data_IF_533851400861
#
_entry.id   IF_533851400861
#
_cell.length_a   1.000
_cell.length_b   1.000
_cell.length_c   1.000
_cell.angle_alpha   90.00
_cell.angle_beta   90.00
_cell.angle_gamma   90.00
#
_symmetry.space_group_name_H-M   'P 1'
#
loop_
_entity.id
_entity.type
_entity.pdbx_description
1 polymer ?
#
# COMPACT_ATOMS: atom_id res chain seq x y z
N UNK A 1 -19.59 0.99 13.72
CA UNK A 1 -19.17 1.57 12.50
C UNK A 1 -18.13 1.43 12.93
N UNK A 2 -17.42 -0.09 13.21
CA UNK A 2 -15.63 -0.63 13.68
C UNK A 2 -14.64 -0.41 12.71
N UNK A 3 -14.88 -0.12 11.55
CA UNK A 3 -13.86 0.14 10.59
C UNK A 3 -12.99 1.60 10.59
N UNK A 4 -13.69 2.56 11.73
CA UNK A 4 -13.16 3.90 11.93
C UNK A 4 -12.71 3.89 13.45
N UNK A 5 -12.31 2.90 13.93
CA UNK A 5 -11.61 3.05 15.54
C UNK A 5 -10.04 2.91 15.13
N UNK A 6 -9.66 2.36 14.33
CA UNK A 6 -8.09 2.98 14.59
C UNK A 6 -7.60 4.30 13.99
N UNK A 7 -8.58 4.55 12.86
CA UNK A 7 -8.33 6.22 12.29
C UNK A 7 -8.63 7.73 13.20
N UNK A 8 -9.54 6.45 14.15
CA UNK A 8 -10.33 7.81 15.52
C UNK A 8 -8.83 7.50 16.76
N UNK A 9 -8.12 6.15 16.65
CA UNK A 9 -7.51 6.39 17.74
C UNK A 9 -5.83 7.08 17.26
N UNK A 10 -5.61 6.78 16.33
CA UNK A 10 -4.71 7.29 16.05
C UNK A 10 -4.60 9.03 15.58
N UNK A 11 -6.14 9.83 15.08
CA UNK A 11 -6.12 11.31 15.71
C UNK A 11 -5.83 11.55 16.67
N UNK A 12 -6.89 10.75 17.64
CA UNK A 12 -6.79 11.93 19.20
C UNK A 12 -5.58 11.44 19.81
N UNK A 13 -4.44 10.51 19.21
CA UNK A 13 -3.37 10.65 19.63
C UNK A 13 -2.21 11.31 18.49
N UNK A 14 -2.44 11.88 17.58
CA UNK A 14 -2.08 12.95 17.05
C UNK A 14 -1.87 14.09 17.09
N UNK A 15 -2.95 14.62 18.06
CA UNK A 15 -3.39 16.19 18.67
C UNK A 15 -2.56 16.32 19.77
N UNK A 16 -1.52 17.67 18.98
CA UNK A 16 -0.97 17.99 20.33
C UNK A 16 0.38 17.63 20.01
N UNK A 17 0.92 16.55 19.28
CA UNK A 17 2.47 16.00 19.47
C UNK A 17 3.03 16.96 18.17
N UNK A 18 3.83 17.53 18.78
CA UNK A 18 4.89 17.41 17.54
C UNK A 18 5.55 16.71 16.77
N UNK A 19 5.23 17.17 15.09
CA UNK A 19 5.70 15.95 14.32
C UNK A 19 7.07 16.62 13.69
N UNK A 20 8.35 16.48 13.55
CA UNK A 20 9.73 17.03 12.79
C UNK A 20 9.95 15.96 12.07
N UNK A 21 9.53 14.96 11.71
CA UNK A 21 9.95 13.69 10.83
C UNK A 21 8.92 13.02 10.52
N UNK A 22 8.57 11.98 9.39
CA UNK A 22 8.19 11.25 8.79
C UNK A 22 7.95 10.17 9.65
N UNK A 23 9.25 9.69 10.17
CA UNK A 23 9.34 8.56 11.04
C UNK A 23 8.84 8.76 12.50
N UNK A 24 8.39 10.04 12.79
CA UNK A 24 7.89 10.44 13.86
C UNK A 24 6.25 9.63 13.93
N UNK A 25 5.34 9.68 12.65
CA UNK A 25 4.18 9.52 12.38
C UNK A 25 3.93 7.68 13.11
N UNK A 26 5.32 7.32 12.53
CA UNK A 26 5.18 5.43 12.76
C UNK A 26 5.12 5.29 14.56
N UNK A 27 6.01 5.87 14.96
CA UNK A 27 6.12 6.22 16.57
C UNK A 27 4.79 6.40 17.08
N UNK A 28 3.70 7.77 16.59
CA UNK A 28 2.71 8.34 17.56
C UNK A 28 1.22 6.85 16.63
N UNK A 29 1.62 6.35 15.59
CA UNK A 29 0.60 4.82 14.98
C UNK A 29 0.73 4.40 15.67
N UNK A 30 1.79 3.64 16.18
CA UNK A 30 2.60 2.49 17.27
C UNK A 30 1.86 2.73 18.44
N UNK A 31 1.76 3.98 19.03
CA UNK A 31 1.20 4.37 20.70
C UNK A 31 -0.28 4.64 20.49
N UNK A 32 -1.00 4.36 19.15
CA UNK A 32 -2.44 4.80 19.26
C UNK A 32 -3.37 3.62 19.68
N UNK A 33 -2.97 2.75 19.71
CA UNK A 33 -3.74 2.05 20.47
C UNK A 33 -3.36 0.51 21.11
N UNK A 34 -3.60 0.53 22.62
CA UNK A 34 -2.79 0.11 23.55
C UNK A 34 -3.35 -1.33 23.75
N UNK A 35 -4.76 -1.46 23.87
CA UNK A 35 -5.10 -2.80 23.97
C UNK A 35 -5.99 -3.32 22.50
N UNK A 36 -6.35 -4.30 22.03
CA UNK A 36 -5.90 -5.53 22.92
C UNK A 36 -3.91 -5.46 22.60
N UNK A 37 -3.93 -4.73 21.67
CA UNK A 37 -1.92 -4.46 20.76
C UNK A 37 -2.11 -3.62 20.14
N UNK A 38 -0.67 -2.63 19.93
CA UNK A 38 -0.04 -1.97 19.35
C UNK A 38 -0.38 -1.83 17.78
N UNK A 39 -0.81 -1.01 17.22
CA UNK A 39 -0.90 -1.28 15.95
C UNK A 39 0.43 -1.38 15.12
N UNK A 40 0.49 -2.20 14.00
CA UNK A 40 1.10 -2.95 13.59
C UNK A 40 1.51 -1.77 12.23
N UNK A 41 2.75 -0.74 12.32
CA UNK A 41 3.73 0.36 11.09
C UNK A 41 4.32 -0.42 10.27
N UNK A 42 3.60 -0.91 8.93
CA UNK A 42 5.23 -0.59 7.97
C UNK A 42 5.33 0.36 7.47
N UNK A 43 6.67 1.12 7.24
CA UNK A 43 7.24 2.19 6.84
C UNK A 43 7.70 1.87 5.13
N UNK A 44 6.57 2.65 4.25
CA UNK A 44 6.93 2.13 3.02
C UNK A 44 7.78 2.74 1.90
N UNK A 45 8.72 2.57 1.60
CA UNK A 45 9.72 3.26 0.10
C UNK A 45 9.60 3.14 -1.05
N UNK A 46 10.08 3.47 -2.18
CA UNK A 46 9.89 3.54 -3.08
C UNK A 46 9.95 2.16 -3.74
N UNK A 47 10.78 1.40 -2.59
CA UNK A 47 10.96 0.02 -3.85
C UNK A 47 10.01 -1.33 -3.49
N UNK A 48 9.06 -0.73 -2.59
CA UNK A 48 7.50 -1.73 -1.68
C UNK A 48 6.81 -1.81 -3.62
N UNK A 49 6.68 -0.52 -4.09
CA UNK A 49 5.71 -0.44 -5.40
C UNK A 49 6.09 -1.10 -6.72
N UNK A 50 5.14 -1.70 -7.30
CA UNK A 50 5.68 -2.63 -8.18
C UNK A 50 4.91 -2.30 -9.03
N UNK A 51 5.56 -2.67 -10.81
CA UNK A 51 4.74 -1.84 -11.91
C UNK A 51 3.39 -3.20 -12.20
N UNK A 52 2.59 -3.36 -11.99
CA UNK A 52 1.45 -4.11 -13.21
C UNK A 52 0.85 -3.64 -14.18
N UNK A 53 1.45 -2.59 -14.75
CA UNK A 53 0.64 -1.85 -16.06
C UNK A 53 0.71 -3.31 -17.40
N UNK A 54 1.64 -3.76 -17.62
CA UNK A 54 2.47 -4.71 -18.49
C UNK A 54 2.25 -5.91 -17.83
N UNK A 55 2.03 -6.60 -16.59
CA UNK A 55 1.90 -7.75 -15.88
C UNK A 55 0.56 -8.57 -16.03
N UNK A 56 1.01 -9.30 -17.23
CA UNK A 56 -0.25 -10.60 -17.36
C UNK A 56 -1.05 -10.19 -17.99
N UNK A 57 -1.32 -9.02 -18.73
CA UNK A 57 -2.19 -8.49 -19.79
C UNK A 57 -3.91 -9.13 -19.06
N UNK A 58 -3.73 -9.18 -18.45
CA UNK A 58 -5.38 -9.17 -17.53
C UNK A 58 -6.53 -8.44 -17.78
N UNK A 59 -6.96 -9.18 -18.47
CA UNK A 59 -8.01 -8.21 -19.38
C UNK A 59 -9.57 -8.43 -18.21
N UNK A 60 -9.61 -9.46 -17.53
CA UNK A 60 -11.09 -9.48 -16.25
C UNK A 60 -10.08 -10.28 -15.21
N UNK A 61 -10.88 -10.09 -14.32
CA UNK A 61 -10.68 -10.96 -13.19
C UNK A 61 -12.43 -11.60 -12.36
N UNK A 62 -13.16 -11.46 -13.62
CA UNK A 62 -14.39 -11.85 -13.25
C UNK A 62 -14.81 -13.60 -12.74
N UNK A 63 -15.20 -13.69 -12.06
CA UNK A 63 -15.27 -15.57 -11.93
C UNK A 63 -16.67 -15.97 -12.41
N UNK A 64 -17.27 -15.40 -12.99
CA UNK A 64 -18.62 -15.80 -14.23
C UNK A 64 -19.20 -14.81 -14.79
N UNK A 65 -19.53 -15.63 -16.30
CA UNK A 65 -20.61 -14.42 -16.68
C UNK A 65 -21.59 -14.24 -16.78
N UNK A 66 -22.62 -15.72 -16.05
CA UNK A 66 -24.04 -15.33 -15.94
C UNK A 66 -23.97 -14.55 -14.40
N UNK A 67 -25.23 -14.06 -14.81
CA UNK A 67 -25.87 -12.90 -13.48
C UNK A 67 -25.89 -13.30 -12.60
N UNK A 68 -26.20 -14.74 -11.92
CA UNK A 68 -26.28 -15.09 -10.84
C UNK A 68 -24.32 -15.50 -10.41
N UNK A 69 -23.95 -15.53 -11.25
CA UNK A 69 -22.39 -15.90 -11.06
C UNK A 69 -21.34 -14.77 -9.93
N UNK A 70 -20.89 -15.01 -9.21
CA UNK A 70 -20.26 -13.85 -8.04
C UNK A 70 -19.36 -13.15 -9.11
N UNK A 71 -19.43 -11.86 -8.80
CA UNK A 71 -18.98 -10.82 -9.09
C UNK A 71 -17.40 -10.39 -9.05
N UNK A 72 -16.48 -9.51 -9.64
CA UNK A 72 -15.43 -8.68 -8.82
C UNK A 72 -15.56 -8.51 -7.85
N UNK A 73 -16.74 -7.95 -6.95
CA UNK A 73 -16.90 -7.28 -5.63
C UNK A 73 -16.94 -8.27 -4.88
N UNK A 74 -17.27 -9.25 -4.92
CA UNK A 74 -17.91 -10.65 -4.03
C UNK A 74 -16.30 -11.30 -4.12
N UNK A 75 -15.12 -11.06 -4.54
CA UNK A 75 -13.76 -11.45 -4.71
C UNK A 75 -13.00 -10.99 -2.88
N UNK A 76 -12.19 -11.87 -2.62
CA UNK A 76 -11.28 -11.96 -1.38
C UNK A 76 -9.83 -12.01 -1.37
N UNK A 77 -9.58 -13.01 -2.23
CA UNK A 77 -8.61 -13.26 -2.47
C UNK A 77 -8.20 -13.81 -3.95
N UNK A 78 -7.14 -13.61 -5.11
CA UNK A 78 -6.32 -14.24 -5.94
C UNK A 78 -5.43 -14.72 -5.48
N UNK A 79 -5.08 -15.84 -6.64
CA UNK A 79 -3.53 -16.73 -6.55
C UNK A 79 -3.60 -17.05 -8.19
N UNK A 80 -2.34 -16.65 -8.17
CA UNK A 80 -1.94 -17.26 -9.55
C UNK A 80 -0.61 -17.75 -9.26
N UNK A 81 -0.64 -18.78 -10.18
CA UNK A 81 0.19 -20.14 -10.65
C UNK A 81 1.53 -19.77 -11.17
N UNK A 82 2.13 -20.71 -11.45
CA UNK A 82 3.50 -20.45 -13.09
C UNK A 82 2.81 -20.70 -14.14
N UNK A 83 1.92 -21.80 -14.06
CA UNK A 83 1.14 -22.33 -15.20
C UNK A 83 0.32 -22.00 -15.82
N UNK A 84 -0.02 -20.43 -14.99
CA UNK A 84 -0.36 -19.13 -15.96
C UNK A 84 -2.35 -19.83 -14.83
N UNK A 85 -2.47 -20.10 -14.41
CA UNK A 85 -3.76 -20.64 -13.77
C UNK A 85 -4.08 -19.67 -12.80
N UNK A 86 -5.26 -19.28 -12.40
CA UNK A 86 -5.80 -18.56 -11.77
C UNK A 86 -6.79 -18.69 -10.73
N UNK A 87 -6.82 -18.92 -9.41
CA UNK A 87 -7.74 -18.91 -8.67
C UNK A 87 -8.57 -18.07 -7.81
N UNK A 88 -9.63 -18.10 -7.20
CA UNK A 88 -10.01 -17.11 -5.98
C UNK A 88 -10.89 -17.10 -5.33
N UNK A 89 -10.87 -16.54 -4.34
CA UNK A 89 -12.06 -16.87 -2.90
C UNK A 89 -12.69 -15.73 -2.83
N UNK A 90 -14.32 -16.56 -2.42
CA UNK A 90 -15.47 -15.64 -1.84
C UNK A 90 -15.34 -15.19 -0.18
N UNK A 91 -15.02 -15.92 0.17
CA UNK A 91 -14.51 -15.68 1.63
C UNK A 91 -12.88 -16.33 1.85
N UNK A 92 -12.54 -15.71 2.98
CA UNK A 92 -11.20 -16.20 3.45
C UNK A 92 -10.63 -17.65 4.08
N UNK A 93 -12.34 -18.40 4.08
CA UNK A 93 -12.38 -19.39 4.76
C UNK A 93 -12.48 -20.71 4.05
N UNK A 94 -13.06 -19.93 2.78
CA UNK A 94 -13.45 -21.18 1.00
C UNK A 94 -12.10 -21.78 0.58
N UNK A 95 -12.47 -22.97 0.46
CA UNK A 95 -11.20 -23.26 -0.91
C UNK A 95 -11.07 -22.57 -2.07
N UNK A 96 -10.01 -22.89 -2.84
CA UNK A 96 -9.15 -22.07 -3.83
C UNK A 96 -9.90 -22.76 -5.15
N UNK A 97 -10.77 -21.84 -5.74
CA UNK A 97 -11.53 -22.48 -6.94
C UNK A 97 -10.64 -21.65 -7.91
N UNK A 98 -10.86 -22.76 -9.06
CA UNK A 98 -10.69 -22.36 -10.39
C UNK A 98 -11.34 -21.20 -11.21
N UNK A 99 -10.53 -20.03 -11.88
CA UNK A 99 -11.55 -18.96 -12.47
C UNK A 99 -11.60 -19.55 -13.74
N UNK A 100 -12.63 -19.88 -14.17
CA UNK A 100 -13.53 -20.47 -15.28
C UNK A 100 -13.43 -19.82 -16.73
N UNK A 101 -12.72 -18.50 -16.77
CA UNK A 101 -12.19 -17.60 -17.88
C UNK A 101 -10.84 -18.67 -18.98
N UNK A 102 -11.49 -19.12 -20.09
CA UNK A 102 -10.15 -19.19 -20.79
C UNK A 102 -9.26 -17.99 -21.35
N UNK A 103 -7.93 -18.10 -20.64
CA UNK A 103 -7.18 -17.22 -20.99
C UNK A 103 -5.85 -17.54 -21.87
N UNK A 104 -5.37 -16.24 -22.81
CA UNK A 104 -3.87 -16.28 -23.34
C UNK A 104 -3.22 -15.19 -22.31
N UNK A 105 -3.14 -15.05 -21.05
CA UNK A 105 -2.76 -14.47 -20.13
C UNK A 105 -1.41 -15.04 -19.87
N UNK A 106 -0.31 -14.24 -20.22
CA UNK A 106 1.05 -14.85 -19.70
C UNK A 106 1.57 -14.06 -18.90
N UNK A 107 0.97 -15.18 -17.52
CA UNK A 107 1.88 -14.46 -16.17
C UNK A 107 3.12 -14.56 -16.32
N UNK A 108 3.56 -13.55 -16.67
CA UNK A 108 5.26 -13.71 -16.20
C UNK A 108 6.08 -14.80 -15.28
N UNK A 109 6.45 -15.57 -15.16
CA UNK A 109 7.45 -16.33 -14.03
C UNK A 109 7.99 -15.16 -13.02
N UNK A 110 8.68 -14.34 -13.50
CA UNK A 110 9.06 -13.37 -13.20
C UNK A 110 8.50 -12.55 -12.43
N UNK A 111 8.17 -12.15 -11.35
CA UNK A 111 7.50 -10.80 -10.50
C UNK A 111 7.01 -9.48 -11.05
N UNK A 112 6.24 -8.90 -11.34
CA UNK A 112 6.35 -7.35 -11.31
C UNK A 112 7.87 -6.86 -11.52
N UNK A 113 7.44 -5.88 -12.08
CA UNK A 113 8.78 -5.30 -12.06
C UNK A 113 8.86 -4.02 -10.92
N UNK A 114 9.72 -3.75 -10.22
CA UNK A 114 9.28 -2.07 -9.54
C UNK A 114 8.95 -0.91 -10.25
N UNK A 115 7.72 -0.37 -9.60
CA UNK A 115 7.83 1.03 -10.28
C UNK A 115 8.48 1.76 -10.10
N UNK A 116 9.31 1.77 -9.36
CA UNK A 116 9.80 2.86 -9.09
C UNK A 116 11.49 2.32 -9.14
N UNK A 117 12.80 3.02 -9.78
CA UNK A 117 14.03 2.78 -9.79
C UNK A 117 15.19 3.29 -8.97
N UNK A 118 14.54 4.27 -8.37
CA UNK A 118 14.88 5.36 -7.33
C UNK A 118 13.94 6.03 -6.41
N UNK A 119 14.59 6.60 -5.25
CA UNK A 119 13.41 7.85 -4.82
C UNK A 119 12.81 8.72 -5.19
N UNK A 120 11.84 9.08 -5.28
CA UNK A 120 10.86 9.72 -6.24
C UNK A 120 11.33 11.88 -5.81
N UNK A 121 11.48 12.57 -6.94
CA UNK A 121 12.32 13.79 -6.26
C UNK A 121 10.91 14.18 -6.38
N UNK A 122 11.19 15.46 -5.38
CA UNK A 122 10.02 16.41 -5.18
C UNK A 122 10.50 17.43 -6.17
N UNK A 123 9.17 18.20 -6.20
CA UNK A 123 9.53 19.71 -7.29
C UNK A 123 10.24 20.90 -6.49
N UNK A 124 11.08 21.30 -7.12
CA UNK A 124 12.26 22.57 -6.19
C UNK A 124 11.47 23.27 -5.15
N UNK A 125 10.11 23.77 -6.14
CA UNK A 125 9.29 25.05 -5.13
C UNK A 125 9.09 24.45 -3.52
N UNK A 126 8.25 22.75 -3.91
CA UNK A 126 7.97 22.13 -2.69
C UNK A 126 9.58 21.73 -1.84
N UNK A 127 10.59 21.65 -2.19
CA UNK A 127 11.87 21.47 -1.52
C UNK A 127 12.45 22.96 -0.88
N UNK A 128 12.12 23.86 -1.49
CA UNK A 128 12.38 25.52 -1.00
C UNK A 128 11.67 25.57 0.19
N UNK A 129 10.11 25.43 -0.03
CA UNK A 129 9.33 25.49 1.17
C UNK A 129 9.23 24.36 2.20
N UNK A 130 10.01 23.47 1.98
CA UNK A 130 10.64 22.21 3.53
C UNK A 130 11.78 22.73 3.89
N UNK A 131 12.64 23.41 3.04
CA UNK A 131 14.07 24.09 3.84
C UNK A 131 12.91 25.47 4.45
N UNK A 132 12.75 26.42 4.19
CA UNK A 132 12.15 27.55 4.93
C UNK A 132 11.63 26.97 5.92
N UNK A 133 10.76 25.92 6.43
CA UNK A 133 10.40 24.96 7.56
C UNK A 133 11.13 24.51 8.53
N UNK A 134 12.78 24.62 8.33
CA UNK A 134 13.82 24.09 9.17
C UNK A 134 14.28 25.12 10.28
N UNK A 135 13.42 26.60 10.13
CA UNK A 135 13.34 27.19 11.06
C UNK A 135 12.81 27.14 12.19
N UNK A 136 11.53 26.26 12.51
CA UNK A 136 10.49 25.65 13.16
C UNK A 136 10.85 24.18 13.87
N UNK A 137 12.15 23.49 12.99
CA UNK A 137 12.06 22.29 13.48
C UNK A 137 13.19 21.65 13.96
N UNK A 138 13.59 21.17 14.74
CA UNK A 138 14.89 20.35 15.66
C UNK A 138 15.70 20.28 14.65
N UNK A 139 17.02 21.08 15.00
CA UNK A 139 18.35 20.80 13.89
C UNK A 139 19.22 19.50 13.97
N UNK A 140 18.48 18.51 14.74
CA UNK A 140 18.43 16.86 14.12
C UNK A 140 17.91 16.35 12.99
N UNK A 141 16.44 17.14 12.50
CA UNK A 141 16.05 16.87 11.88
C UNK A 141 16.49 17.29 10.69
N UNK A 142 17.35 17.85 10.86
CA UNK A 142 17.64 19.40 9.35
C UNK A 142 17.72 18.28 8.07
N UNK A 143 19.22 17.34 8.86
CA UNK A 143 19.66 16.42 7.72
C UNK A 143 18.75 15.66 6.70
N UNK A 144 17.60 15.16 7.58
CA UNK A 144 16.70 14.48 6.70
C UNK A 144 16.05 15.81 5.31
N UNK A 145 15.56 16.26 5.60
CA UNK A 145 15.35 17.60 4.84
C UNK A 145 16.36 17.77 3.66
N UNK A 146 17.27 18.17 3.95
CA UNK A 146 18.67 18.35 3.26
C UNK A 146 19.04 17.63 2.30
N UNK A 147 18.45 16.38 2.45
CA UNK A 147 18.75 15.10 1.79
C UNK A 147 17.65 14.56 0.45
N UNK A 148 16.63 15.37 0.34
CA UNK A 148 15.52 15.05 -0.09
C UNK A 148 15.54 15.13 -1.31
N UNK A 149 15.87 14.22 -2.27
CA UNK A 149 15.68 14.40 -4.04
C UNK A 149 14.65 15.38 -4.33
N UNK A 150 15.01 16.42 -5.37
CA UNK A 150 14.62 17.02 -6.17
C UNK A 150 15.37 17.63 -7.25
#
# INVERSE_FOLDING_TARGET
MEVDSVHATIEKKLKGVEIHLPSDYVKVIKSARKQPEPCQVKYLDHTFFSNYKDFGNLKSIKPGKKITAPNVTNLRALKYTPDGLMFFKTSFADDWELLPLPRNDVIPVNGPDRLYSSRLKIKQSKYDHLQSLKSVLLKDAHAFYDNLPH
#
